data_IF_082199201097
#
_entry.id   IF_082199201097
#
_cell.length_a   1.000
_cell.length_b   1.000
_cell.length_c   1.000
_cell.angle_alpha   90.00
_cell.angle_beta   90.00
_cell.angle_gamma   90.00
#
_symmetry.space_group_name_H-M   'P 1'
#
loop_
_entity.id
_entity.type
_entity.pdbx_description
1 polymer ?
#
# COMPACT_ATOMS: atom_id res chain seq x y z
N UNK A 1 11.17 -29.76 -11.64
CA UNK A 1 10.28 -29.37 -12.71
C UNK A 1 8.75 -28.21 -12.03
N UNK A 2 8.84 -28.86 -10.24
CA UNK A 2 7.60 -28.64 -9.54
C UNK A 2 8.41 -27.05 -8.59
N UNK A 3 9.87 -26.89 -8.34
CA UNK A 3 9.75 -25.74 -7.75
C UNK A 3 9.69 -24.54 -8.29
N UNK A 4 9.89 -24.51 -9.42
CA UNK A 4 9.65 -23.10 -10.54
C UNK A 4 8.54 -22.58 -10.42
N UNK A 5 7.26 -23.45 -10.61
CA UNK A 5 5.76 -23.36 -10.32
C UNK A 5 5.01 -23.03 -9.21
N UNK A 6 6.03 -23.56 -8.10
CA UNK A 6 5.72 -23.39 -6.36
C UNK A 6 6.55 -21.56 -6.37
N UNK A 7 7.23 -21.36 -6.71
CA UNK A 7 8.14 -20.17 -6.86
C UNK A 7 7.12 -19.18 -7.30
N UNK A 8 6.43 -19.15 -8.46
CA UNK A 8 5.70 -18.49 -9.16
C UNK A 8 4.63 -17.73 -8.48
N UNK A 9 3.56 -18.54 -7.95
CA UNK A 9 2.64 -18.60 -7.48
C UNK A 9 2.43 -18.29 -6.23
N UNK A 10 3.99 -18.56 -5.04
CA UNK A 10 4.20 -17.42 -3.83
C UNK A 10 4.38 -15.80 -4.13
N UNK A 11 5.12 -15.62 -5.75
CA UNK A 11 5.29 -14.36 -6.10
C UNK A 11 3.98 -13.87 -6.64
N UNK A 12 3.06 -14.60 -7.12
CA UNK A 12 1.54 -13.98 -7.53
C UNK A 12 1.01 -13.71 -6.41
N UNK A 13 0.84 -14.80 -5.59
CA UNK A 13 0.21 -14.28 -3.97
C UNK A 13 0.57 -13.13 -3.24
N UNK A 14 1.91 -12.91 -3.30
CA UNK A 14 2.77 -11.62 -2.96
C UNK A 14 2.13 -10.46 -3.42
N UNK A 15 2.11 -10.54 -5.11
CA UNK A 15 1.72 -9.05 -5.51
C UNK A 15 0.06 -8.70 -5.39
N UNK A 16 -0.44 -9.93 -5.28
CA UNK A 16 -2.09 -9.27 -4.97
C UNK A 16 -2.13 -9.13 -3.45
N UNK A 17 -1.53 -9.71 -2.50
CA UNK A 17 -1.66 -9.08 -1.22
C UNK A 17 -1.60 -7.49 -1.50
N UNK A 18 0.07 -6.91 -1.92
CA UNK A 18 0.49 -5.73 -2.06
C UNK A 18 -0.45 -4.88 -2.36
N UNK A 19 -1.58 -5.57 -3.48
CA UNK A 19 -2.31 -4.65 -3.89
C UNK A 19 -3.35 -4.51 -2.81
N UNK A 20 -4.43 -5.83 -2.39
CA UNK A 20 -5.20 -5.61 -1.54
C UNK A 20 -4.97 -5.06 -0.62
N UNK A 21 -3.68 -5.49 0.30
CA UNK A 21 -2.94 -4.26 1.53
C UNK A 21 -3.42 -2.67 0.70
N UNK A 22 -2.90 -2.18 0.00
CA UNK A 22 -2.74 -0.89 -0.38
C UNK A 22 -4.18 -0.63 -0.53
N UNK A 23 -5.62 -1.33 -1.03
CA UNK A 23 -6.18 -0.82 -1.39
C UNK A 23 -7.70 -1.06 -0.19
N UNK A 24 -7.18 -2.12 1.08
CA UNK A 24 -8.08 -1.36 2.26
C UNK A 24 -7.56 -0.23 3.08
N UNK A 25 -6.29 -0.21 2.67
CA UNK A 25 -5.63 0.76 3.35
C UNK A 25 -5.80 2.48 2.57
N UNK A 26 -5.87 2.22 1.89
CA UNK A 26 -6.66 3.61 0.64
C UNK A 26 -8.14 3.77 1.25
N UNK A 27 -9.04 2.85 1.81
CA UNK A 27 -10.59 2.53 1.85
C UNK A 27 -10.61 3.38 3.75
N UNK A 28 -9.47 2.82 4.67
CA UNK A 28 -9.28 3.22 5.82
C UNK A 28 -9.36 4.81 5.79
N UNK A 29 -8.13 5.52 4.80
CA UNK A 29 -8.25 6.85 5.47
C UNK A 29 -8.98 7.35 4.86
N UNK A 30 -9.33 7.16 3.89
CA UNK A 30 -10.57 7.85 3.39
C UNK A 30 -12.05 7.77 4.36
N UNK A 31 -11.93 6.27 4.65
CA UNK A 31 -13.34 6.56 5.56
C UNK A 31 -12.95 7.29 7.10
N UNK A 32 -11.72 7.33 7.47
CA UNK A 32 -10.87 8.15 8.68
C UNK A 32 -11.21 9.97 8.56
N UNK A 33 -11.09 10.25 7.08
CA UNK A 33 -10.98 11.70 7.01
C UNK A 33 -12.91 12.00 6.89
N UNK A 34 -14.09 10.97 6.27
CA UNK A 34 -14.94 11.07 5.80
C UNK A 34 -15.84 11.27 7.42
N UNK A 35 -15.48 10.58 7.85
CA UNK A 35 -16.16 10.07 9.22
C UNK A 35 -15.36 11.21 10.73
N UNK A 36 -14.47 11.22 10.70
CA UNK A 36 -13.67 12.52 11.75
C UNK A 36 -13.19 11.82 12.78
N UNK A 37 -13.00 10.39 12.53
CA UNK A 37 -12.40 8.94 13.71
C UNK A 37 -11.11 8.61 13.02
N UNK A 38 -10.53 8.44 14.18
CA UNK A 38 -9.20 7.73 14.19
C UNK A 38 -9.13 6.45 13.60
N UNK A 39 -8.97 6.23 11.94
CA UNK A 39 -9.22 4.83 11.54
C UNK A 39 -8.12 3.62 12.09
N UNK A 40 -8.87 2.23 12.53
CA UNK A 40 -8.41 1.66 12.82
C UNK A 40 -6.64 1.21 12.61
N UNK A 41 -6.41 1.99 11.47
CA UNK A 41 -5.04 1.32 10.47
C UNK A 41 -4.02 2.51 10.85
N UNK A 42 -4.55 3.92 11.66
CA UNK A 42 -3.68 4.96 11.43
C UNK A 42 -2.46 5.00 12.35
N UNK A 43 -2.63 3.85 13.15
CA UNK A 43 -1.35 3.49 14.26
C UNK A 43 -0.19 2.61 13.55
N UNK A 44 -0.61 2.05 12.47
CA UNK A 44 0.47 0.95 11.50
C UNK A 44 0.36 1.46 9.99
N UNK A 45 0.08 2.48 10.00
CA UNK A 45 0.67 3.13 8.69
C UNK A 45 1.91 2.89 8.12
N UNK A 46 2.86 3.49 8.60
CA UNK A 46 4.18 3.11 8.62
C UNK A 46 4.42 1.69 7.76
N UNK A 47 4.16 0.71 9.15
CA UNK A 47 4.45 -0.31 8.63
C UNK A 47 3.96 -1.10 7.32
N UNK A 48 2.69 -0.70 7.48
CA UNK A 48 1.88 -1.35 6.49
C UNK A 48 2.12 -1.03 5.16
N UNK A 49 2.36 0.17 5.00
CA UNK A 49 3.26 0.99 3.33
C UNK A 49 4.31 0.25 3.43
N UNK A 50 5.25 0.15 4.44
CA UNK A 50 6.36 -0.44 3.96
C UNK A 50 6.23 -2.08 3.64
N UNK A 51 5.11 -2.91 4.43
CA UNK A 51 5.35 -4.02 4.18
C UNK A 51 4.78 -4.06 2.43
N UNK A 52 3.59 -3.77 2.23
CA UNK A 52 3.12 -3.44 0.73
C UNK A 52 3.72 -3.29 -0.02
N UNK A 53 4.62 -1.90 0.03
CA UNK A 53 6.20 -1.25 -0.90
C UNK A 53 7.20 -3.13 -1.26
N UNK A 54 7.45 -3.70 0.15
CA UNK A 54 8.08 -4.90 0.02
C UNK A 54 7.90 -6.20 -0.37
N UNK A 55 6.55 -6.22 -0.71
CA UNK A 55 6.07 -7.16 -1.38
C UNK A 55 5.53 -6.74 -3.01
N UNK A 56 5.53 -5.71 -3.23
CA UNK A 56 4.97 -5.34 -4.64
C UNK A 56 6.68 -5.31 -5.14
N UNK A 57 7.96 -4.77 -4.41
CA UNK A 57 9.29 -5.17 -5.18
C UNK A 57 9.54 -6.50 -5.17
N UNK A 58 9.38 -7.14 -4.53
CA UNK A 58 9.26 -8.77 -4.33
C UNK A 58 9.20 -9.29 -5.37
N UNK A 59 7.70 -8.91 -5.67
CA UNK A 59 6.44 -9.50 -6.94
C UNK A 59 7.12 -9.01 -8.25
N UNK A 60 7.59 -8.00 -8.40
CA UNK A 60 8.24 -7.20 -9.67
C UNK A 60 9.41 -8.41 -10.26
N UNK A 61 9.88 -8.78 -9.49
CA UNK A 61 11.52 -9.12 -9.89
C UNK A 61 10.97 -10.87 -10.84
N UNK A 62 9.21 -11.18 -11.12
CA UNK A 62 9.01 -11.83 -11.76
C UNK A 62 8.27 -11.56 -13.10
N UNK A 63 8.55 -12.31 -14.17
CA UNK A 63 7.69 -11.42 -15.72
C UNK A 63 6.57 -12.17 -15.36
N UNK A 64 5.85 -12.60 -14.85
CA UNK A 64 4.27 -13.03 -14.24
C UNK A 64 3.67 -12.52 -13.45
N UNK A 65 4.43 -12.41 -12.32
CA UNK A 65 3.53 -11.34 -11.50
C UNK A 65 4.09 -9.40 -11.85
N UNK A 66 5.18 -9.47 -12.71
CA UNK A 66 5.29 -8.13 -13.01
C UNK A 66 4.26 -6.85 -12.86
N UNK A 67 3.23 -7.02 -13.28
CA UNK A 67 1.90 -6.19 -13.80
C UNK A 67 1.38 -6.08 -12.55
N UNK A 68 1.26 -6.99 -11.20
CA UNK A 68 0.50 -6.73 -9.90
C UNK A 68 1.44 -6.59 -9.27
N UNK A 69 2.58 -6.53 -8.95
CA UNK A 69 3.85 -5.89 -8.55
C UNK A 69 4.01 -4.36 -8.57
N UNK A 70 4.22 -3.80 -9.63
CA UNK A 70 3.70 -2.38 -10.17
C UNK A 70 2.58 -1.88 -9.72
N UNK A 71 1.30 -2.64 -9.71
CA UNK A 71 0.45 -1.58 -9.07
C UNK A 71 0.22 -1.50 -7.90
N UNK A 72 1.01 -2.99 -7.02
CA UNK A 72 1.22 -2.74 -5.56
C UNK A 72 2.42 -1.76 -4.85
N UNK A 73 3.28 -1.18 -5.98
CA UNK A 73 4.00 -0.31 -5.72
C UNK A 73 3.21 0.82 -5.76
N UNK A 74 2.79 1.03 -6.97
CA UNK A 74 1.97 2.39 -7.22
C UNK A 74 0.82 2.51 -6.17
N UNK A 75 0.07 1.48 -5.79
CA UNK A 75 -1.02 2.64 -4.73
C UNK A 75 0.33 2.92 -3.28
N UNK A 76 1.38 1.92 -3.19
CA UNK A 76 2.10 2.03 -1.91
C UNK A 76 2.40 3.75 -2.24
N UNK A 77 3.36 4.08 -3.26
CA UNK A 77 3.46 5.57 -3.87
C UNK A 77 2.57 6.67 -3.71
N UNK A 78 1.66 6.25 -4.24
CA UNK A 78 -0.32 6.83 -4.33
C UNK A 78 -0.23 7.15 -2.88
N UNK A 79 -0.71 6.30 -1.51
CA UNK A 79 -0.86 6.22 -0.60
C UNK A 79 -0.03 7.45 0.00
N UNK A 80 1.46 6.91 0.25
CA UNK A 80 2.60 8.03 0.80
C UNK A 80 2.39 9.22 -0.22
N UNK A 81 2.17 9.85 -0.98
CA UNK A 81 1.95 11.16 -1.94
C UNK A 81 0.73 11.72 -1.14
N UNK A 82 -0.49 11.00 -1.45
CA UNK A 82 -1.56 11.33 -0.74
C UNK A 82 -1.69 11.94 0.65
N UNK A 83 -0.85 11.20 1.90
CA UNK A 83 -0.71 11.47 2.84
C UNK A 83 -0.25 12.61 3.25
N UNK A 84 0.84 13.06 2.14
CA UNK A 84 2.05 14.30 2.16
C UNK A 84 0.91 15.58 1.98
N UNK A 85 -0.22 15.23 1.05
CA UNK A 85 -0.94 16.10 0.98
C UNK A 85 -1.80 16.89 1.60
N UNK A 86 -2.63 15.62 2.36
CA UNK A 86 -3.41 15.51 3.27
C UNK A 86 -2.80 16.30 4.42
N UNK A 87 -1.40 16.04 4.95
CA UNK A 87 -0.73 16.50 6.00
C UNK A 87 -0.38 18.23 5.70
N UNK A 88 0.17 18.31 4.90
CA UNK A 88 0.73 19.86 4.21
C UNK A 88 -0.77 20.75 4.30
N UNK A 89 -1.78 20.00 3.43
CA UNK A 89 -2.92 20.70 3.66
C UNK A 89 -3.79 21.12 4.94
N UNK A 90 -3.53 20.16 5.68
CA UNK A 90 -4.13 20.27 7.22
C UNK A 90 -2.94 21.41 8.01
N UNK A 91 -1.48 21.14 7.74
CA UNK A 91 -0.85 22.24 8.05
C UNK A 91 -0.93 23.67 8.07
N UNK A 92 -1.66 23.90 6.33
CA UNK A 92 -2.03 24.75 6.07
C UNK A 92 -3.08 25.66 6.50
N UNK A 93 -4.28 25.07 7.31
CA UNK A 93 -5.41 25.56 7.47
C UNK A 93 -5.28 25.51 8.94
N UNK A 94 -4.65 24.51 10.03
CA UNK A 94 -4.11 25.19 11.31
C UNK A 94 -2.55 24.61 11.26
N UNK A 95 -1.83 25.75 10.91
CA UNK A 95 -0.21 25.65 11.60
C UNK A 95 -0.03 25.50 12.72
N UNK A 96 0.72 24.22 13.38
CA UNK A 96 0.93 23.92 14.71
C UNK A 96 -0.41 22.89 15.41
N UNK A 97 -1.05 21.79 14.37
CA UNK A 97 -1.43 20.86 15.56
C UNK A 97 -0.90 20.41 16.56
#
# INVERSE_FOLDING_TARGET
MELGTIKNTVLHICGWLSVVMGLIFLADINLSLLSGYDGALSNIFSSWIMLSVVLGVISTFNKKSRSLGLWGLGLSIYLGLFMAVIFILGWTIVPFP
#
